data_IF_249018464012
#
_entry.id   IF_249018464012
#
_cell.length_a   1.000
_cell.length_b   1.000
_cell.length_c   1.000
_cell.angle_alpha   90.00
_cell.angle_beta   90.00
_cell.angle_gamma   90.00
#
_symmetry.space_group_name_H-M   'P 1'
#
loop_
_entity.id
_entity.type
_entity.pdbx_description
1 polymer ?
#
# COMPACT_ATOMS: atom_id res chain seq x y z
N UNK A 1 10.34 29.14 1.84
CA UNK A 1 11.47 29.45 1.39
C UNK A 1 12.18 28.33 2.70
N UNK A 2 11.84 27.10 2.12
CA UNK A 2 12.35 26.01 3.11
C UNK A 2 13.34 25.59 2.76
N UNK A 3 14.57 25.84 3.70
CA UNK A 3 16.11 25.51 3.97
C UNK A 3 16.30 23.89 3.56
N UNK A 4 17.21 23.86 2.35
CA UNK A 4 17.08 22.51 1.68
C UNK A 4 17.47 21.56 3.15
N UNK A 5 16.76 20.71 3.64
CA UNK A 5 17.02 19.96 4.62
C UNK A 5 18.81 19.46 4.45
N UNK A 6 19.24 19.26 5.07
CA UNK A 6 21.11 18.70 5.16
C UNK A 6 20.98 17.68 4.86
N UNK A 7 22.39 16.81 3.68
CA UNK A 7 21.59 15.49 2.59
C UNK A 7 22.26 14.81 3.87
N UNK A 8 21.65 13.03 4.50
CA UNK A 8 21.48 12.65 5.15
C UNK A 8 22.93 11.75 4.98
N UNK A 9 23.53 11.93 6.36
CA UNK A 9 24.78 10.96 6.60
C UNK A 9 24.83 9.96 6.18
N UNK A 10 25.58 9.36 5.46
CA UNK A 10 25.62 8.09 4.79
C UNK A 10 25.66 6.69 6.01
N UNK A 11 24.09 6.21 5.56
CA UNK A 11 23.92 4.77 6.24
C UNK A 11 25.29 4.08 6.85
N UNK A 12 26.28 4.25 7.93
CA UNK A 12 26.98 3.46 8.44
C UNK A 12 26.40 1.69 9.06
N UNK A 13 27.09 0.69 7.97
CA UNK A 13 26.63 -0.40 7.95
C UNK A 13 27.06 -0.97 9.29
N UNK A 14 26.45 -1.13 10.27
CA UNK A 14 27.21 -1.60 11.92
C UNK A 14 27.92 -2.68 11.74
N UNK A 15 29.26 -2.73 11.70
CA UNK A 15 30.45 -3.62 11.80
C UNK A 15 31.12 -4.56 10.35
N UNK A 16 30.78 -3.10 9.66
CA UNK A 16 31.58 -2.82 8.65
C UNK A 16 32.87 -2.97 8.15
N UNK A 17 33.68 -2.54 9.15
CA UNK A 17 35.12 -3.37 8.96
C UNK A 17 35.47 -4.62 9.34
N UNK A 18 34.46 -5.50 10.03
CA UNK A 18 34.73 -6.75 10.38
C UNK A 18 34.39 -7.91 9.00
N UNK A 19 32.88 -7.11 8.95
CA UNK A 19 32.74 -7.63 7.62
C UNK A 19 33.94 -7.36 6.11
N UNK A 20 34.70 -6.60 5.96
CA UNK A 20 35.04 -6.50 5.53
C UNK A 20 36.56 -6.93 5.39
N UNK A 21 37.35 -7.27 6.97
CA UNK A 21 38.35 -8.41 7.07
C UNK A 21 37.53 -9.67 6.56
N UNK A 22 36.73 -9.95 6.49
CA UNK A 22 35.74 -11.37 6.03
C UNK A 22 36.10 -11.41 4.65
N UNK A 23 36.02 -9.74 3.71
CA UNK A 23 36.03 -10.50 1.78
C UNK A 23 37.38 -10.87 1.50
N UNK A 24 38.34 -11.28 2.53
CA UNK A 24 39.10 -11.77 1.93
C UNK A 24 39.48 -13.06 1.97
N UNK A 25 38.44 -14.00 2.70
CA UNK A 25 38.36 -15.28 3.24
C UNK A 25 38.11 -15.89 2.08
N UNK A 26 38.61 -16.80 1.54
CA UNK A 26 38.03 -17.63 0.29
C UNK A 26 36.40 -18.59 0.51
N UNK A 27 36.61 -18.68 2.09
CA UNK A 27 35.36 -19.43 2.52
C UNK A 27 35.09 -18.64 3.87
N UNK A 28 33.68 -18.72 4.21
CA UNK A 28 33.09 -18.31 5.32
C UNK A 28 32.74 -19.24 6.16
N UNK A 29 32.16 -19.41 7.60
CA UNK A 29 31.84 -20.49 8.13
C UNK A 29 30.27 -19.85 8.42
N UNK A 30 29.41 -21.21 8.59
CA UNK A 30 28.05 -20.77 8.71
C UNK A 30 27.67 -19.91 9.82
N UNK A 31 28.68 -20.01 10.85
CA UNK A 31 28.56 -18.68 12.26
C UNK A 31 28.75 -17.09 11.63
N UNK A 32 29.66 -17.29 10.97
CA UNK A 32 30.01 -15.65 10.52
C UNK A 32 28.76 -15.71 9.51
N UNK A 33 28.45 -16.23 8.88
CA UNK A 33 27.51 -15.59 7.45
C UNK A 33 26.25 -15.55 8.31
N UNK A 34 25.68 -16.26 9.66
CA UNK A 34 24.35 -15.97 10.42
C UNK A 34 24.51 -14.52 11.14
N UNK A 35 25.70 -14.49 11.95
CA UNK A 35 26.13 -13.38 12.74
C UNK A 35 26.50 -12.28 12.09
N UNK A 36 26.67 -12.06 10.69
CA UNK A 36 26.72 -10.93 9.46
C UNK A 36 25.26 -10.69 9.19
N UNK A 37 24.19 -12.17 8.42
CA UNK A 37 23.08 -11.73 8.43
C UNK A 37 22.38 -11.09 9.77
N UNK A 38 21.86 -11.70 11.17
CA UNK A 38 21.56 -11.35 11.82
C UNK A 38 21.60 -9.62 12.63
N UNK A 39 22.99 -9.27 12.46
CA UNK A 39 23.64 -7.95 12.63
C UNK A 39 22.77 -7.15 11.25
N UNK A 40 22.98 -7.11 10.32
CA UNK A 40 22.32 -6.55 9.32
C UNK A 40 20.56 -6.40 9.33
N UNK A 41 20.19 -7.65 9.52
CA UNK A 41 18.43 -7.40 9.78
C UNK A 41 18.24 -6.77 10.94
N UNK A 42 18.82 -6.76 11.94
CA UNK A 42 18.67 -6.12 13.29
C UNK A 42 18.93 -4.52 12.87
N UNK A 43 19.91 -4.22 12.49
CA UNK A 43 20.19 -3.03 12.17
C UNK A 43 18.93 -2.42 10.81
N UNK A 44 18.98 -3.28 9.95
CA UNK A 44 17.93 -2.82 9.58
C UNK A 44 16.22 -2.29 10.16
N UNK A 45 15.46 -3.15 10.85
CA UNK A 45 14.58 -2.98 11.42
C UNK A 45 14.77 -2.05 12.52
N UNK A 46 15.93 -1.69 12.68
CA UNK A 46 16.44 -0.18 13.89
C UNK A 46 16.14 1.32 12.47
N UNK A 47 16.43 0.63 11.51
CA UNK A 47 16.54 1.77 10.77
C UNK A 47 15.06 2.04 10.15
N UNK A 48 14.42 1.38 9.91
CA UNK A 48 12.44 1.59 9.53
C UNK A 48 11.96 1.65 10.74
N UNK A 49 12.00 1.54 12.14
CA UNK A 49 11.39 1.92 13.07
C UNK A 49 12.06 3.68 13.24
N UNK A 50 13.35 4.23 13.21
CA UNK A 50 13.41 5.46 12.97
C UNK A 50 12.65 6.17 12.07
N UNK A 51 12.65 5.87 10.74
CA UNK A 51 12.27 6.22 9.79
C UNK A 51 10.77 6.27 9.90
N UNK A 52 9.72 5.63 10.81
CA UNK A 52 8.14 4.89 10.79
C UNK A 52 8.17 6.28 12.28
N UNK A 53 8.90 6.51 13.15
CA UNK A 53 8.72 7.15 13.89
C UNK A 53 9.19 8.80 13.71
N UNK A 54 9.94 9.15 12.86
CA UNK A 54 10.25 10.40 12.00
C UNK A 54 8.66 10.86 11.43
N UNK A 55 8.22 10.05 10.67
CA UNK A 55 7.24 9.62 9.54
C UNK A 55 5.87 9.86 9.98
N UNK A 56 5.51 9.23 12.01
CA UNK A 56 4.36 9.02 12.54
C UNK A 56 4.91 10.96 13.39
N UNK A 57 5.78 11.53 13.52
CA UNK A 57 5.65 12.62 14.40
C UNK A 57 5.01 13.87 13.28
N UNK A 58 5.63 13.57 12.01
CA UNK A 58 5.90 14.82 10.80
C UNK A 58 3.83 15.34 10.40
N UNK A 59 4.30 13.71 10.04
CA UNK A 59 2.76 13.70 9.62
C UNK A 59 1.49 14.63 9.96
N UNK A 60 1.33 13.97 10.99
CA UNK A 60 0.26 14.50 11.82
C UNK A 60 0.37 16.16 11.78
N UNK A 61 1.71 16.76 11.93
CA UNK A 61 1.73 18.11 12.03
C UNK A 61 1.35 18.65 10.61
N UNK A 62 2.40 18.14 9.53
CA UNK A 62 2.28 18.87 8.23
C UNK A 62 0.72 18.26 7.86
N UNK A 63 -0.12 17.93 8.17
CA UNK A 63 -1.44 17.57 8.07
C UNK A 63 -2.31 18.80 9.03
N UNK A 64 -2.06 18.95 9.95
CA UNK A 64 -2.96 19.82 10.54
C UNK A 64 -2.28 21.35 10.21
N UNK A 65 -1.16 21.37 9.81
CA UNK A 65 -0.92 22.89 8.52
C UNK A 65 -2.11 22.87 7.04
N UNK A 66 -1.72 21.89 6.65
CA UNK A 66 -2.78 21.81 5.61
C UNK A 66 -3.99 22.20 5.65
N UNK A 67 -4.48 21.27 7.00
CA UNK A 67 -6.18 21.59 6.90
C UNK A 67 -6.22 23.10 7.84
N UNK A 68 -5.24 23.69 8.48
CA UNK A 68 -5.57 24.66 8.68
C UNK A 68 -5.98 26.23 7.76
N UNK A 69 -4.62 25.67 6.55
CA UNK A 69 -4.45 26.65 5.43
C UNK A 69 -5.69 26.62 4.01
N UNK A 70 -6.15 25.06 4.58
CA UNK A 70 -7.12 24.94 3.41
C UNK A 70 -8.23 24.30 4.16
N UNK A 71 -8.78 24.25 4.61
CA UNK A 71 -9.84 23.48 5.37
C UNK A 71 -10.59 21.73 5.10
N UNK A 72 -11.60 22.29 5.30
CA UNK A 72 -12.47 21.19 4.37
C UNK A 72 -12.03 21.26 2.77
N UNK A 73 -10.69 20.59 2.24
CA UNK A 73 -10.53 21.42 0.92
C UNK A 73 -10.34 22.56 0.58
N UNK A 74 -9.25 22.91 -0.21
CA UNK A 74 -9.68 24.58 -0.84
C UNK A 74 -10.09 24.13 -2.00
N UNK A 75 -11.43 25.06 -2.03
CA UNK A 75 -11.52 25.97 -3.51
C UNK A 75 -10.85 25.89 -4.18
N UNK A 76 -10.92 25.32 -5.58
CA UNK A 76 -9.91 26.37 -6.28
C UNK A 76 -11.05 27.45 -6.91
N UNK A 77 -10.79 28.45 -6.44
CA UNK A 77 -11.24 29.86 -6.25
C UNK A 77 -10.44 30.18 -7.79
N UNK A 78 -11.19 29.91 -9.01
CA UNK A 78 -11.18 30.31 -9.89
C UNK A 78 -11.69 31.47 -10.29
N UNK A 79 -11.02 32.29 -10.98
CA UNK A 79 -11.80 33.91 -11.40
C UNK A 79 -13.18 34.53 -11.47
N UNK A 80 -13.89 34.97 -10.96
CA UNK A 80 -15.47 35.07 -10.57
C UNK A 80 -15.99 35.47 -11.58
N UNK A 81 -16.60 35.00 -12.72
CA UNK A 81 -17.31 35.86 -13.71
C UNK A 81 -18.38 37.08 -13.19
N UNK A 82 -18.29 37.82 -13.73
CA UNK A 82 -19.03 39.66 -13.04
C UNK A 82 -20.77 38.83 -13.95
N UNK A 83 -20.99 38.68 -12.88
CA UNK A 83 -23.03 38.59 -12.77
C UNK A 83 -23.51 39.35 -11.07
N UNK A 84 -24.49 40.32 -11.26
CA UNK A 84 -25.03 40.65 -10.25
C UNK A 84 -26.08 40.10 -9.96
N UNK A 85 -26.52 40.20 -8.47
CA UNK A 85 -27.08 39.28 -7.79
C UNK A 85 -28.38 39.31 -8.33
N UNK A 86 -29.35 38.04 -8.18
CA UNK A 86 -31.23 38.23 -8.46
C UNK A 86 -31.30 38.95 -7.41
N UNK A 87 -32.65 39.84 -7.02
CA UNK A 87 -33.65 40.61 -6.33
C UNK A 87 -34.21 39.48 -5.67
N UNK A 88 -33.91 40.06 -4.08
CA UNK A 88 -34.19 38.93 -2.65
C UNK A 88 -36.08 39.65 -2.79
N UNK A 89 -36.60 38.08 -2.85
CA UNK A 89 -38.13 38.28 -2.30
C UNK A 89 -38.71 37.65 -1.03
N UNK A 90 -39.63 38.66 -0.79
CA UNK A 90 -39.71 38.17 0.81
C UNK A 90 -40.57 36.67 0.98
N UNK A 91 -40.37 36.44 2.64
CA UNK A 91 -40.78 35.18 2.90
C UNK A 91 -42.44 35.34 3.04
N UNK A 92 -42.86 34.25 3.07
CA UNK A 92 -44.53 33.58 2.87
C UNK A 92 -44.79 32.99 3.98
N UNK A 93 -45.79 32.74 4.85
CA UNK A 93 -46.18 31.49 6.35
C UNK A 93 -46.79 31.15 6.22
N UNK A 94 -46.76 30.45 7.08
CA UNK A 94 -48.01 29.75 7.61
C UNK A 94 -48.52 28.13 6.73
N UNK A 95 -48.79 26.97 7.33
CA UNK A 95 -48.70 25.87 6.84
C UNK A 95 -49.72 24.78 7.95
N UNK A 96 -49.05 24.27 8.51
CA UNK A 96 -49.47 23.51 9.66
C UNK A 96 -49.90 22.11 8.98
N UNK A 97 -49.27 20.75 10.46
CA UNK A 97 -50.18 19.19 10.32
C UNK A 97 -49.48 18.31 9.28
N UNK A 98 -49.02 17.03 9.91
CA UNK A 98 -49.32 16.37 11.54
C UNK A 98 -49.07 15.44 11.24
N UNK A 99 -48.87 14.49 12.62
CA UNK A 99 -48.87 13.38 12.66
C UNK A 99 -47.36 12.44 12.92
N UNK A 100 -47.21 11.62 14.33
CA UNK A 100 -46.12 10.63 13.96
C UNK A 100 -46.46 8.83 14.19
N UNK A 101 -45.74 8.02 14.42
CA UNK A 101 -44.91 7.27 15.40
C UNK A 101 -43.64 6.92 15.14
N UNK A 102 -42.75 6.17 16.19
CA UNK A 102 -42.53 6.42 17.70
C UNK A 102 -41.45 5.82 18.28
N UNK A 103 -40.42 5.33 19.62
CA UNK A 103 -39.59 4.61 20.45
C UNK A 103 -38.61 4.40 19.09
N UNK A 104 -37.25 4.10 19.97
CA UNK A 104 -36.83 4.72 21.53
C UNK A 104 -35.56 4.14 21.51
N UNK A 105 -34.85 4.23 22.69
CA UNK A 105 -35.26 4.04 23.90
C UNK A 105 -33.79 4.22 25.02
N UNK A 106 -34.06 4.88 26.43
CA UNK A 106 -33.12 5.61 26.97
C UNK A 106 -32.16 4.51 28.15
N UNK A 107 -30.72 4.76 28.01
CA UNK A 107 -30.13 4.50 29.57
C UNK A 107 -28.82 5.46 29.33
N UNK A 108 -28.52 5.77 30.87
CA UNK A 108 -27.13 6.51 30.77
C UNK A 108 -26.02 5.75 31.87
N UNK A 109 -25.26 6.57 32.53
CA UNK A 109 -25.03 7.79 32.80
C UNK A 109 -23.46 8.36 32.24
N UNK A 110 -23.02 9.95 32.47
CA UNK A 110 -22.13 10.48 32.25
C UNK A 110 -20.46 9.94 32.74
N UNK A 111 -19.82 10.56 31.31
CA UNK A 111 -19.14 11.56 32.62
C UNK A 111 -18.21 12.16 31.09
N UNK A 112 -17.04 13.27 31.42
CA UNK A 112 -17.33 14.75 31.18
C UNK A 112 -16.51 14.80 30.29
N UNK A 113 -16.76 15.14 28.68
CA UNK A 113 -15.65 16.11 27.51
C UNK A 113 -16.54 16.87 26.60
N UNK A 114 -17.30 17.99 26.91
CA UNK A 114 -17.67 19.36 26.46
C UNK A 114 -16.86 19.77 25.22
N UNK A 115 -17.19 18.64 24.20
CA UNK A 115 -16.76 19.43 23.10
C UNK A 115 -17.93 19.97 22.12
N UNK A 116 -17.68 21.31 21.83
CA UNK A 116 -18.77 22.19 21.32
C UNK A 116 -19.16 21.60 19.81
N UNK A 117 -20.57 21.36 19.85
CA UNK A 117 -20.92 21.34 18.42
C UNK A 117 -20.21 21.85 16.82
N UNK A 118 -19.77 21.20 16.34
CA UNK A 118 -18.97 21.23 15.15
C UNK A 118 -20.03 22.70 14.31
N UNK A 119 -19.46 23.52 14.38
CA UNK A 119 -20.80 25.05 13.23
C UNK A 119 -20.21 24.48 12.03
N UNK A 120 -21.41 24.00 11.68
CA UNK A 120 -20.94 23.85 9.81
C UNK A 120 -20.60 24.91 8.68
N UNK A 121 -19.24 24.54 8.88
CA UNK A 121 -18.29 25.68 7.86
C UNK A 121 -19.16 25.18 6.50
N UNK A 122 -19.47 26.10 5.71
CA UNK A 122 -20.24 25.67 4.49
C UNK A 122 -19.21 25.70 3.31
N UNK A 123 -18.04 25.06 3.90
CA UNK A 123 -16.96 24.55 2.33
C UNK A 123 -17.40 23.15 1.96
N UNK A 124 -18.28 23.49 0.74
CA UNK A 124 -17.90 21.62 -0.02
C UNK A 124 -16.85 21.67 -1.42
N UNK A 125 -16.03 20.70 -0.43
CA UNK A 125 -15.16 20.59 -1.66
C UNK A 125 -15.82 20.32 -3.23
N UNK A 126 -15.46 20.52 -3.92
CA UNK A 126 -16.18 20.17 -5.57
C UNK A 126 -16.52 19.43 -6.45
N UNK A 127 -17.16 19.35 -6.92
CA UNK A 127 -17.53 17.78 -7.77
C UNK A 127 -16.40 17.51 -8.45
N UNK A 128 -16.55 15.98 -8.75
CA UNK A 128 -15.58 15.54 -9.78
C UNK A 128 -15.42 16.25 -11.11
N UNK A 129 -14.70 16.63 -11.59
CA UNK A 129 -13.97 17.08 -12.86
C UNK A 129 -14.75 16.17 -14.31
N UNK A 130 -14.59 15.00 -14.02
CA UNK A 130 -14.85 13.83 -14.84
C UNK A 130 -16.27 13.60 -15.52
N UNK A 131 -16.42 14.13 -16.54
CA UNK A 131 -18.13 13.78 -16.94
C UNK A 131 -18.94 12.60 -16.25
N UNK A 132 -19.99 13.63 -16.24
CA UNK A 132 -21.23 13.06 -15.71
C UNK A 132 -21.10 12.15 -14.25
N UNK A 133 -20.09 12.85 -13.56
CA UNK A 133 -19.79 12.51 -12.05
C UNK A 133 -19.68 13.51 -11.30
N UNK A 134 -21.28 12.80 -10.30
CA UNK A 134 -21.34 13.63 -8.99
C UNK A 134 -20.81 13.25 -7.82
N UNK A 135 -19.67 12.88 -7.44
CA UNK A 135 -19.00 12.27 -6.58
C UNK A 135 -18.19 13.23 -6.29
N UNK A 136 -18.11 13.90 -4.52
CA UNK A 136 -17.08 14.46 -4.32
C UNK A 136 -15.55 14.32 -4.69
N UNK A 137 -14.82 15.58 -5.15
CA UNK A 137 -13.21 15.75 -5.82
C UNK A 137 -12.44 15.15 -4.36
N UNK A 138 -11.76 14.44 -4.53
CA UNK A 138 -10.45 14.16 -3.13
C UNK A 138 -9.42 15.76 -3.13
N UNK A 139 -8.97 15.49 -1.80
CA UNK A 139 -8.10 16.55 -1.68
C UNK A 139 -6.58 16.49 -2.97
N UNK A 140 -6.56 18.05 -3.06
CA UNK A 140 -5.38 18.29 -3.74
C UNK A 140 -5.66 17.72 -5.27
N UNK A 141 -6.88 16.76 -5.67
CA UNK A 141 -7.23 16.60 -7.09
C UNK A 141 -8.45 16.99 -7.60
N UNK A 142 -8.78 17.75 -8.54
CA UNK A 142 -10.23 18.38 -9.54
C UNK A 142 -11.08 16.62 -9.75
N UNK A 143 -10.20 15.54 -9.54
CA UNK A 143 -11.31 14.15 -9.64
C UNK A 143 -11.25 13.36 -8.04
N UNK A 144 -12.81 12.67 -8.17
CA UNK A 144 -12.73 11.98 -7.33
C UNK A 144 -11.81 10.47 -6.94
N UNK A 145 -12.00 9.43 -5.65
CA UNK A 145 -11.09 8.80 -5.61
C UNK A 145 -11.37 7.43 -7.03
N UNK A 146 -12.66 7.41 -7.68
CA UNK A 146 -12.57 6.50 -9.00
C UNK A 146 -12.15 6.88 -10.26
N UNK A 147 -11.79 8.28 -10.05
CA UNK A 147 -11.48 9.18 -11.71
C UNK A 147 -9.95 9.52 -11.70
N UNK A 148 -9.39 9.26 -10.00
CA UNK A 148 -8.02 10.21 -9.49
C UNK A 148 -7.01 9.49 -10.61
N UNK A 149 -7.21 8.81 -11.19
CA UNK A 149 -6.09 8.08 -12.82
C UNK A 149 -6.43 9.20 -13.87
N UNK A 150 -7.21 9.67 -13.82
CA UNK A 150 -7.50 10.97 -14.79
C UNK A 150 -6.73 12.13 -14.87
N UNK A 151 -5.91 12.13 -13.34
CA UNK A 151 -5.11 13.43 -13.07
C UNK A 151 -3.96 13.24 -13.46
N UNK A 152 -3.34 14.34 -14.50
CA UNK A 152 -1.94 14.25 -15.09
C UNK A 152 -1.43 14.64 -13.94
N UNK A 153 -1.62 15.37 -12.82
CA UNK A 153 -0.42 15.09 -11.83
C UNK A 153 -0.34 14.26 -10.75
N UNK A 154 -1.01 12.77 -11.03
CA UNK A 154 -0.98 11.80 -10.18
C UNK A 154 -0.10 11.10 -9.87
N UNK A 155 0.82 11.27 -8.62
CA UNK A 155 1.62 10.57 -8.35
C UNK A 155 1.37 9.02 -7.57
N UNK A 156 0.78 9.43 -6.49
CA UNK A 156 0.46 8.85 -5.06
C UNK A 156 -0.24 7.34 -5.60
N UNK A 157 -1.33 7.69 -6.65
CA UNK A 157 -1.81 6.39 -7.32
C UNK A 157 -1.54 6.11 -8.59
N UNK A 158 -1.77 4.54 -8.98
CA UNK A 158 -0.99 3.94 -10.20
C UNK A 158 -2.74 2.66 -10.04
N UNK A 159 -3.01 2.67 -11.81
CA UNK A 159 -4.27 1.17 -11.55
C UNK A 159 -3.79 -0.35 -10.90
N UNK A 160 -4.52 -0.83 -10.62
CA UNK A 160 -4.53 -1.80 -10.40
C UNK A 160 -4.69 -2.94 -11.48
N UNK A 161 -3.15 -3.71 -11.80
CA UNK A 161 -2.29 -4.74 -12.71
C UNK A 161 -2.89 -5.78 -12.36
N UNK A 162 -4.21 -6.20 -11.97
CA UNK A 162 -4.48 -7.61 -11.99
C UNK A 162 -5.56 -7.84 -12.74
N UNK A 163 -5.41 -9.19 -13.74
CA UNK A 163 -6.01 -9.43 -14.69
C UNK A 163 -6.83 -9.92 -14.79
N UNK A 164 -7.58 -9.53 -15.87
CA UNK A 164 -9.27 -9.60 -15.90
C UNK A 164 -9.92 -10.26 -16.65
N UNK A 165 -10.48 -11.69 -16.68
CA UNK A 165 -10.65 -12.12 -18.08
C UNK A 165 -11.53 -11.73 -18.07
N UNK A 166 -11.89 -11.04 -19.51
CA UNK A 166 -12.72 -10.55 -20.31
C UNK A 166 -13.67 -11.40 -21.45
N UNK A 167 -14.74 -11.68 -21.21
CA UNK A 167 -15.75 -13.12 -21.57
C UNK A 167 -15.67 -12.47 -22.94
N UNK A 168 -14.81 -12.67 -23.99
CA UNK A 168 -15.46 -12.88 -25.77
C UNK A 168 -14.78 -11.62 -25.91
N UNK A 169 -13.51 -11.47 -25.68
CA UNK A 169 -12.73 -10.74 -27.26
C UNK A 169 -10.87 -11.24 -26.75
N UNK A 170 -10.35 -11.55 -28.43
CA UNK A 170 -9.56 -12.19 -28.12
C UNK A 170 -7.74 -11.95 -28.04
N UNK A 171 -7.54 -10.45 -27.78
CA UNK A 171 -6.39 -10.35 -27.85
C UNK A 171 -6.42 -9.03 -26.98
N UNK A 172 -6.89 -8.69 -25.64
CA UNK A 172 -7.13 -8.01 -24.81
C UNK A 172 -7.09 -8.44 -23.33
N UNK A 173 -5.75 -8.43 -22.43
CA UNK A 173 -5.70 -8.58 -20.97
C UNK A 173 -5.71 -7.65 -20.35
N UNK A 174 -7.52 -7.00 -20.25
CA UNK A 174 -7.60 -6.06 -19.52
C UNK A 174 -7.21 -6.10 -17.94
N UNK A 175 -6.28 -4.90 -17.32
CA UNK A 175 -6.03 -4.82 -16.20
C UNK A 175 -7.52 -4.69 -15.62
N UNK A 176 -7.72 -4.74 -13.78
CA UNK A 176 -8.90 -3.94 -13.24
C UNK A 176 -8.90 -2.99 -13.29
N UNK A 177 -7.87 -1.54 -13.37
CA UNK A 177 -8.16 -0.52 -13.66
C UNK A 177 -8.59 0.48 -12.14
N UNK A 178 -8.52 -0.04 -11.51
CA UNK A 178 -9.20 0.71 -10.12
C UNK A 178 -7.64 1.40 -9.42
N UNK A 179 -8.02 2.47 -8.52
CA UNK A 179 -6.79 3.26 -8.22
C UNK A 179 -5.94 1.99 -7.30
N UNK A 180 -4.51 2.45 -7.39
CA UNK A 180 -3.99 1.44 -5.77
C UNK A 180 -3.05 2.47 -5.02
N UNK A 181 -2.44 2.56 -4.15
CA UNK A 181 -1.19 3.56 -3.69
C UNK A 181 0.15 2.58 -4.76
N UNK A 182 0.54 3.66 -5.00
CA UNK A 182 2.12 2.94 -5.23
C UNK A 182 2.81 2.30 -5.31
N UNK A 183 3.16 2.66 -3.74
CA UNK A 183 3.80 2.03 -2.40
C UNK A 183 2.94 0.34 -2.08
N UNK A 184 2.11 -0.15 -2.98
CA UNK A 184 1.91 -1.17 -2.75
C UNK A 184 2.66 -2.23 -3.57
N UNK A 185 3.29 -3.40 -2.99
CA UNK A 185 3.60 -4.82 -3.53
C UNK A 185 2.94 -5.47 -3.50
N UNK A 186 2.01 -6.51 -4.51
CA UNK A 186 1.88 -5.82 -5.27
C UNK A 186 0.74 -5.23 -5.38
N UNK A 187 0.72 -4.43 -6.81
CA UNK A 187 -0.07 -3.51 -7.03
C UNK A 187 -1.65 -3.90 -7.44
N UNK A 188 -2.30 -3.72 -6.25
CA UNK A 188 -3.75 -4.76 -6.00
C UNK A 188 -4.70 -3.74 -4.96
N UNK A 189 -5.91 -3.60 -5.70
CA UNK A 189 -7.13 -3.48 -4.59
C UNK A 189 -7.36 -4.68 -4.34
N UNK A 190 -8.59 -3.97 -3.16
CA UNK A 190 -8.95 -4.60 -1.91
C UNK A 190 -9.19 -5.68 -2.41
N UNK A 191 -10.11 -5.29 -3.49
CA UNK A 191 -11.15 -6.82 -3.81
C UNK A 191 -10.64 -8.06 -4.58
N UNK A 192 -9.03 -7.74 -4.96
CA UNK A 192 -7.79 -8.40 -5.47
C UNK A 192 -6.80 -8.85 -5.26
N UNK A 193 -6.77 -8.63 -4.08
CA UNK A 193 -5.39 -8.87 -3.37
C UNK A 193 -5.47 -9.67 -3.10
N UNK A 194 -6.76 -9.96 -1.82
CA UNK A 194 -7.02 -11.95 -1.68
C UNK A 194 -7.51 -12.72 -2.61
N UNK A 195 -7.70 -12.00 -3.54
CA UNK A 195 -7.67 -13.15 -4.78
C UNK A 195 -6.40 -13.78 -5.39
N UNK A 196 -5.55 -12.49 -4.99
CA UNK A 196 -4.13 -13.16 -6.02
C UNK A 196 -3.26 -13.93 -4.71
N UNK A 197 -2.95 -13.66 -3.96
CA UNK A 197 -3.09 -14.66 -2.65
C UNK A 197 -3.57 -16.09 -2.96
N UNK A 198 -4.50 -16.30 -3.07
CA UNK A 198 -5.20 -17.61 -3.55
C UNK A 198 -5.29 -18.06 -4.81
N UNK A 199 -4.72 -17.27 -5.47
CA UNK A 199 -4.51 -17.99 -7.24
C UNK A 199 -2.93 -18.62 -6.71
N UNK A 200 -1.90 -17.55 -5.91
CA UNK A 200 -0.77 -17.95 -5.27
C UNK A 200 -0.44 -19.47 -4.94
N UNK A 201 -1.43 -19.37 -3.77
CA UNK A 201 -1.62 -20.58 -3.00
C UNK A 201 -1.84 -22.24 -3.70
N UNK A 202 -2.90 -21.86 -4.78
CA UNK A 202 -3.62 -22.84 -5.53
C UNK A 202 -2.17 -23.20 -6.22
N UNK A 203 -1.17 -22.04 -7.17
CA UNK A 203 -0.60 -22.55 -8.48
C UNK A 203 0.83 -22.98 -7.07
N UNK A 204 0.97 -22.97 -5.97
CA UNK A 204 1.87 -23.28 -5.00
C UNK A 204 1.87 -25.09 -4.76
N UNK A 205 0.53 -25.34 -4.39
CA UNK A 205 -0.46 -26.73 -4.31
C UNK A 205 -0.17 -27.36 -5.50
N UNK A 206 -0.54 -26.87 -6.84
CA UNK A 206 -0.32 -27.19 -7.75
C UNK A 206 1.10 -27.50 -8.45
N UNK A 207 2.48 -27.13 -7.88
CA UNK A 207 3.67 -27.31 -8.12
C UNK A 207 4.14 -28.54 -6.92
N UNK A 208 2.91 -29.32 -5.82
CA UNK A 208 3.85 -30.08 -4.91
C UNK A 208 3.84 -29.51 -3.53
N UNK A 209 3.83 -27.98 -3.49
CA UNK A 209 4.16 -27.18 -2.62
C UNK A 209 3.22 -26.92 -1.36
N UNK A 210 2.57 -28.07 -0.36
CA UNK A 210 1.60 -28.21 0.42
C UNK A 210 1.94 -26.69 1.63
N UNK A 211 2.17 -25.88 1.30
CA UNK A 211 2.29 -24.98 1.87
C UNK A 211 1.01 -24.26 2.86
N UNK A 212 1.61 -24.74 4.72
CA UNK A 212 0.01 -24.19 5.45
C UNK A 212 0.08 -22.92 5.69
N UNK A 213 -0.71 -22.35 4.58
CA UNK A 213 -1.54 -20.78 4.89
C UNK A 213 -2.17 -20.70 6.35
N UNK A 214 -2.24 -21.24 7.47
CA UNK A 214 -3.20 -20.90 8.08
C UNK A 214 -3.16 -19.35 8.98
N UNK A 215 -4.11 -18.80 8.79
CA UNK A 215 -4.20 -17.23 8.87
C UNK A 215 -4.10 -16.44 10.14
N UNK A 216 -1.97 -17.22 10.18
CA UNK A 216 -1.64 -16.22 11.94
C UNK A 216 -0.65 -16.11 10.98
N UNK A 217 0.63 -16.67 10.23
CA UNK A 217 1.50 -16.15 9.56
C UNK A 217 1.86 -16.48 8.42
N UNK A 218 2.33 -15.55 7.22
CA UNK A 218 2.89 -15.92 5.96
C UNK A 218 4.44 -16.49 6.32
N UNK A 219 4.38 -18.10 6.22
CA UNK A 219 5.66 -18.66 5.82
C UNK A 219 6.94 -18.02 5.50
N UNK A 220 7.95 -17.94 6.44
CA UNK A 220 8.62 -17.08 6.32
C UNK A 220 9.57 -17.10 5.58
N UNK A 221 9.72 -16.10 4.35
CA UNK A 221 10.68 -16.30 3.18
C UNK A 221 11.86 -17.22 3.05
N UNK A 222 12.51 -17.25 4.37
CA UNK A 222 14.12 -17.96 4.64
C UNK A 222 13.58 -19.62 4.39
N UNK A 223 12.52 -19.69 4.61
CA UNK A 223 12.04 -21.68 4.44
C UNK A 223 11.81 -21.68 2.70
N UNK A 224 11.05 -20.27 2.06
CA UNK A 224 10.90 -21.04 0.07
C UNK A 224 12.47 -20.85 0.07
N UNK A 225 12.94 -19.76 0.70
CA UNK A 225 14.61 -20.01 -0.07
C UNK A 225 15.20 -20.72 0.33
N UNK A 226 15.32 -22.10 1.39
CA UNK A 226 15.98 -22.85 2.26
C UNK A 226 15.12 -24.48 1.08
N UNK A 227 13.67 -24.07 1.07
CA UNK A 227 13.46 -25.21 0.13
C UNK A 227 13.67 -25.56 -1.58
N UNK A 228 13.58 -23.99 -2.22
CA UNK A 228 14.38 -24.03 -3.78
C UNK A 228 15.46 -24.26 -3.83
N UNK A 229 16.28 -23.55 -2.56
CA UNK A 229 17.90 -23.98 -2.75
C UNK A 229 18.17 -25.81 -2.32
N UNK A 230 16.80 -26.30 -1.92
CA UNK A 230 17.41 -27.87 -1.49
C UNK A 230 16.84 -28.61 -2.71
N UNK A 231 15.95 -27.94 -3.38
CA UNK A 231 15.31 -28.59 -5.00
C UNK A 231 16.42 -28.74 -5.60
N UNK A 232 17.04 -27.64 -5.87
CA UNK A 232 18.33 -27.11 -6.65
C UNK A 232 19.39 -28.19 -6.66
N UNK A 233 19.82 -28.03 -4.93
CA UNK A 233 20.91 -28.82 -4.50
C UNK A 233 20.47 -30.43 -5.02
N UNK A 234 19.11 -31.06 -5.04
CA UNK A 234 18.16 -32.31 -5.38
C UNK A 234 18.66 -32.75 -7.05
N UNK A 235 18.06 -31.63 -7.82
CA UNK A 235 18.00 -31.78 -9.16
C UNK A 235 19.55 -31.79 -9.58
N UNK A 236 20.32 -31.13 -9.05
CA UNK A 236 22.22 -30.92 -9.20
C UNK A 236 22.59 -32.24 -8.75
N UNK A 237 22.17 -33.04 -7.74
CA UNK A 237 22.98 -34.23 -7.50
C UNK A 237 22.39 -35.60 -8.43
N UNK A 238 20.97 -35.29 -8.67
CA UNK A 238 20.59 -36.67 -9.32
C UNK A 238 21.28 -36.39 -11.11
N UNK A 239 21.38 -34.82 -11.25
CA UNK A 239 22.23 -34.33 -12.62
C UNK A 239 24.00 -35.34 -12.57
N UNK A 240 24.57 -35.13 -11.91
CA UNK A 240 25.54 -35.56 -11.33
C UNK A 240 26.10 -37.07 -10.95
N UNK A 241 25.18 -37.77 -10.16
CA UNK A 241 25.01 -38.82 -10.10
C UNK A 241 24.22 -39.94 -11.59
N UNK A 242 23.35 -39.66 -12.41
CA UNK A 242 22.98 -40.11 -13.41
C UNK A 242 24.19 -40.01 -15.08
N UNK A 243 25.51 -39.07 -14.40
CA UNK A 243 26.46 -39.36 -15.36
C UNK A 243 27.56 -40.32 -14.97
N UNK A 244 27.26 -40.69 -13.70
CA UNK A 244 28.32 -41.82 -13.60
C UNK A 244 28.24 -43.66 -13.51
N UNK A 245 26.77 -43.49 -13.93
CA UNK A 245 26.57 -45.39 -14.40
C UNK A 245 27.12 -46.18 -15.94
N UNK A 246 27.65 -44.77 -16.55
CA UNK A 246 27.71 -45.63 -18.18
C UNK A 246 29.83 -45.58 -18.08
N UNK A 247 30.35 -45.51 -17.58
CA UNK A 247 31.92 -45.62 -17.48
C UNK A 247 32.32 -46.74 -16.63
N UNK A 248 31.63 -47.87 -16.14
CA UNK A 248 32.25 -48.95 -15.41
C UNK A 248 32.29 -50.17 -15.71
N UNK A 249 31.43 -50.50 -17.06
CA UNK A 249 31.49 -51.97 -17.80
C UNK A 249 32.44 -52.53 -18.63
N UNK A 250 33.72 -51.42 -18.47
CA UNK A 250 34.81 -51.12 -19.97
C UNK A 250 35.97 -51.84 -19.59
N UNK A 251 36.43 -52.58 -18.60
CA UNK A 251 37.60 -52.77 -18.38
C UNK A 251 37.66 -53.95 -17.57
N UNK A 252 37.35 -54.88 -18.36
CA UNK A 252 37.65 -56.65 -17.96
C UNK A 252 37.63 -57.38 -19.39
N UNK A 253 38.35 -57.74 -20.27
CA UNK A 253 38.69 -58.56 -21.36
C UNK A 253 39.97 -58.03 -22.03
#
# INVERSE_FOLDING_TARGET
MDDPHPPLPPVEVVGAARDAELILSAALSREEVLCRRRRRLVQLCSLYHAQYWVLADELPARHGEYWWEHGASPALDDEPPHAPPPPLLPPKENGVSAGPPENGVVVGPLENCAVAPPVSAAGGRAGCAASNCEAKAMPLSPYCFNHILLDPKQQLYQPCAFPTKKSGLPNGEATCGKPVLRGTAPLRCADHDPKSEKLIIEALRNAGIDLPLTTKSVPKLSLLISETVQEIQMKRKLSMNGGKTVTSDLLLK
#
